data_IF_788966481628
#
_entry.id   IF_788966481628
#
_cell.length_a   1.000
_cell.length_b   1.000
_cell.length_c   1.000
_cell.angle_alpha   90.00
_cell.angle_beta   90.00
_cell.angle_gamma   90.00
#
_symmetry.space_group_name_H-M   'P 1'
#
loop_
_entity.id
_entity.type
_entity.pdbx_description
1 polymer ?
#
# COMPACT_ATOMS: atom_id res chain seq x y z
N UNK A 1 -4.23 5.74 36.65
CA UNK A 1 -3.68 6.86 35.39
C UNK A 1 -3.68 6.43 34.34
N UNK A 2 -4.49 5.39 33.28
CA UNK A 2 -4.10 5.21 31.75
C UNK A 2 -4.38 6.60 31.43
N UNK A 3 -3.10 6.75 29.98
CA UNK A 3 -2.59 7.60 29.62
C UNK A 3 -3.71 8.27 28.51
N UNK A 4 -3.72 9.79 28.46
CA UNK A 4 -4.80 10.20 28.07
C UNK A 4 -4.44 10.84 26.74
N UNK A 5 -3.40 9.98 25.52
CA UNK A 5 -2.68 10.08 24.82
C UNK A 5 -2.16 9.26 23.57
N UNK A 6 -1.91 9.58 22.35
CA UNK A 6 -0.53 8.80 21.67
C UNK A 6 0.18 7.79 22.35
N UNK A 7 0.29 6.69 22.03
CA UNK A 7 1.70 6.10 22.60
C UNK A 7 2.24 5.78 21.65
N UNK A 8 3.69 6.19 21.57
CA UNK A 8 4.53 6.17 20.98
C UNK A 8 5.77 4.87 20.84
N UNK A 9 5.91 4.08 19.66
CA UNK A 9 7.02 2.70 20.06
C UNK A 9 7.93 3.39 18.83
N UNK A 10 9.13 2.80 18.74
CA UNK A 10 9.75 1.96 18.00
C UNK A 10 9.57 0.45 17.99
N UNK A 11 9.27 -0.17 18.48
CA UNK A 11 9.15 -1.81 18.89
C UNK A 11 7.62 -2.02 17.77
N UNK A 12 7.65 -3.04 17.05
CA UNK A 12 6.85 -3.02 16.47
C UNK A 12 6.05 -4.55 17.07
N UNK A 13 6.73 -5.54 17.91
CA UNK A 13 6.21 -5.95 18.80
C UNK A 13 5.15 -5.73 19.81
N UNK A 14 5.62 -4.42 20.31
CA UNK A 14 4.84 -3.74 21.14
C UNK A 14 3.39 -3.60 20.88
N UNK A 15 3.86 -2.46 19.95
CA UNK A 15 2.64 -1.89 18.87
C UNK A 15 1.41 -3.12 18.54
N UNK A 16 2.02 -3.93 18.12
CA UNK A 16 1.12 -5.48 17.99
C UNK A 16 0.30 -6.20 19.25
N UNK A 17 1.03 -6.25 20.27
CA UNK A 17 0.41 -6.69 20.83
C UNK A 17 -0.49 -5.45 22.00
N UNK A 18 -0.29 -4.26 21.67
CA UNK A 18 -0.89 -3.30 22.15
C UNK A 18 -2.37 -2.74 21.05
N UNK A 19 -1.97 -3.26 19.96
CA UNK A 19 -3.81 -2.33 19.31
C UNK A 19 -3.87 -3.82 17.84
N UNK A 20 -3.52 -4.82 18.08
CA UNK A 20 -3.62 -6.35 17.68
C UNK A 20 -5.31 -6.56 17.52
N UNK A 21 -6.02 -6.67 18.57
CA UNK A 21 -7.31 -6.70 18.09
C UNK A 21 -8.06 -5.18 17.34
N UNK A 22 -7.70 -4.40 17.58
CA UNK A 22 -7.80 -3.17 16.99
C UNK A 22 -7.67 -3.25 15.32
N UNK A 23 -6.17 -3.37 15.02
CA UNK A 23 -6.05 -4.05 13.32
C UNK A 23 -6.88 -4.78 13.07
N UNK A 24 -6.88 -6.03 13.63
CA UNK A 24 -7.57 -7.26 13.12
C UNK A 24 -8.81 -7.27 12.91
N UNK A 25 -9.54 -6.37 13.79
CA UNK A 25 -10.79 -6.16 13.69
C UNK A 25 -11.61 -5.40 12.02
N UNK A 26 -10.46 -4.42 11.69
CA UNK A 26 -10.54 -4.18 9.98
C UNK A 26 -9.31 -4.63 9.65
N UNK A 27 -8.73 -5.88 9.35
CA UNK A 27 -7.67 -6.40 8.61
C UNK A 27 -7.43 -5.88 7.27
N UNK A 28 -8.37 -5.33 6.36
CA UNK A 28 -8.02 -5.00 5.16
C UNK A 28 -7.83 -3.30 4.91
N UNK A 29 -8.15 -2.57 5.60
CA UNK A 29 -8.55 -1.42 6.13
C UNK A 29 -6.83 -0.97 6.47
N UNK A 30 -6.64 -1.75 7.44
CA UNK A 30 -5.23 -1.71 8.13
C UNK A 30 -4.22 -2.59 7.79
N UNK A 31 -4.31 -3.24 6.23
CA UNK A 31 -3.27 -3.84 6.23
C UNK A 31 -2.07 -3.40 6.23
N UNK A 32 -1.62 -2.17 5.59
CA UNK A 32 -0.18 -1.73 6.00
C UNK A 32 0.11 -1.62 7.31
N UNK A 33 -0.29 -1.04 8.77
CA UNK A 33 0.17 -1.54 9.78
C UNK A 33 0.37 -3.01 9.93
N UNK A 34 -0.52 -4.06 9.56
CA UNK A 34 -0.07 -5.28 9.97
C UNK A 34 1.16 -5.80 9.24
N UNK A 35 1.29 -5.36 7.47
CA UNK A 35 2.24 -5.98 6.60
C UNK A 35 3.27 -5.29 6.86
N UNK A 36 3.42 -3.92 7.12
CA UNK A 36 4.60 -3.44 7.49
C UNK A 36 4.78 -3.52 9.08
N UNK A 37 4.54 -4.14 10.05
CA UNK A 37 4.65 -4.09 11.22
C UNK A 37 5.22 -6.21 11.31
N UNK A 38 5.04 -6.94 10.70
CA UNK A 38 5.59 -7.75 10.11
C UNK A 38 6.90 -8.16 9.57
N UNK A 39 7.15 -7.20 8.06
CA UNK A 39 8.29 -6.83 7.82
C UNK A 39 8.91 -6.18 8.77
N UNK A 40 8.97 -5.26 9.35
CA UNK A 40 9.74 -4.54 10.85
C UNK A 40 10.38 -6.13 11.50
N UNK A 41 9.36 -7.09 11.79
CA UNK A 41 10.18 -7.96 12.68
C UNK A 41 10.73 -9.07 11.92
N UNK A 42 10.63 -9.03 10.72
CA UNK A 42 11.55 -10.19 9.77
C UNK A 42 12.62 -9.28 9.39
N UNK A 43 12.84 -8.65 8.91
CA UNK A 43 13.89 -8.01 8.62
C UNK A 43 14.55 -7.04 9.31
N UNK A 44 13.59 -6.31 10.20
CA UNK A 44 14.51 -5.45 10.94
C UNK A 44 14.27 -3.92 10.50
N UNK A 45 14.58 -3.25 11.00
CA UNK A 45 14.90 -1.24 10.78
C UNK A 45 15.76 -0.70 9.86
N UNK A 46 17.19 -1.42 9.51
CA UNK A 46 18.57 -1.22 9.28
C UNK A 46 18.66 -0.43 8.08
N UNK A 47 17.47 -0.60 7.26
CA UNK A 47 17.28 -0.23 6.35
C UNK A 47 16.69 1.49 6.00
N UNK A 48 15.93 1.82 6.75
CA UNK A 48 15.53 3.21 6.69
C UNK A 48 16.54 4.07 7.42
N UNK A 49 16.80 5.06 7.30
CA UNK A 49 17.47 6.45 7.35
C UNK A 49 17.12 6.85 9.08
N UNK A 50 15.77 6.56 9.26
CA UNK A 50 15.65 6.47 10.54
C UNK A 50 14.36 5.64 10.90
N UNK A 51 14.89 5.03 12.11
CA UNK A 51 13.70 3.99 12.55
C UNK A 51 12.14 4.38 12.64
N UNK A 52 11.04 3.47 12.07
CA UNK A 52 9.82 3.86 11.96
C UNK A 52 9.25 4.15 13.65
N UNK A 53 8.12 4.68 13.83
CA UNK A 53 7.43 5.02 14.66
C UNK A 53 6.20 4.28 14.52
N UNK A 54 5.24 3.44 15.91
CA UNK A 54 4.57 2.83 15.93
C UNK A 54 3.65 3.86 16.48
N UNK A 55 2.41 4.49 16.64
CA UNK A 55 1.93 4.73 17.08
C UNK A 55 0.17 4.59 17.18
N UNK A 56 -0.53 4.58 19.18
CA UNK A 56 -1.74 3.93 19.25
C UNK A 56 -2.05 4.87 19.95
N UNK A 57 -3.48 4.98 19.77
CA UNK A 57 -4.24 5.57 20.73
C UNK A 57 -5.16 5.05 21.94
N UNK A 58 -5.05 4.71 23.13
CA UNK A 58 -5.64 4.22 24.15
C UNK A 58 -7.05 5.36 24.90
N UNK A 59 -8.64 4.87 24.33
CA UNK A 59 -9.50 5.36 25.16
C UNK A 59 -10.31 4.22 26.13
N UNK A 60 -10.90 4.79 27.13
CA UNK A 60 -11.56 3.97 27.85
C UNK A 60 -11.51 2.28 27.53
N UNK A 61 -10.03 1.76 27.75
CA UNK A 61 -9.55 0.61 27.60
C UNK A 61 -9.81 -0.04 26.51
N UNK A 62 -10.04 0.57 25.16
CA UNK A 62 -9.42 0.04 24.09
C UNK A 62 -8.44 1.23 23.22
N UNK A 63 -8.19 0.20 21.86
CA UNK A 63 -7.66 1.19 21.50
C UNK A 63 -8.43 1.66 20.06
N UNK A 64 -8.73 2.91 20.12
CA UNK A 64 -9.26 3.60 18.77
C UNK A 64 -8.68 4.19 17.61
N UNK A 65 -7.80 4.08 17.93
CA UNK A 65 -6.34 4.51 16.70
C UNK A 65 -5.31 4.45 16.77
N UNK A 66 -4.39 4.25 15.61
CA UNK A 66 -3.46 3.59 15.02
C UNK A 66 -2.73 4.54 14.21
N UNK A 67 -1.09 4.38 14.26
CA UNK A 67 -0.73 4.89 12.80
C UNK A 67 0.92 4.41 13.01
N UNK A 68 1.32 4.21 11.66
CA UNK A 68 2.54 3.93 11.17
C UNK A 68 3.68 5.31 11.31
N UNK A 69 4.09 5.61 10.98
CA UNK A 69 5.63 6.70 10.62
C UNK A 69 6.61 6.14 10.26
N UNK A 70 6.64 6.68 8.87
CA UNK A 70 8.11 5.84 8.44
C UNK A 70 8.69 6.98 7.35
N UNK A 71 9.33 7.60 8.16
CA UNK A 71 10.51 8.70 8.07
C UNK A 71 11.52 8.72 6.85
N UNK A 72 11.49 9.76 5.60
CA UNK A 72 11.03 10.81 5.44
C UNK A 72 9.62 10.61 4.81
N UNK A 73 9.22 9.78 4.78
CA UNK A 73 8.22 9.23 3.63
C UNK A 73 7.00 9.48 3.98
N UNK A 74 6.52 8.68 5.01
CA UNK A 74 4.93 8.84 5.51
C UNK A 74 4.28 9.04 7.02
N UNK A 75 3.49 9.49 7.32
CA UNK A 75 2.61 9.14 8.47
C UNK A 75 1.46 8.39 7.89
N UNK A 76 0.85 7.18 7.99
CA UNK A 76 -0.53 6.37 7.49
C UNK A 76 -1.26 5.96 8.80
N UNK A 77 -2.51 7.21 8.86
CA UNK A 77 -3.61 6.95 9.69
C UNK A 77 -4.31 5.99 9.54
N UNK A 78 -4.75 4.83 10.74
CA UNK A 78 -5.65 4.28 10.96
C UNK A 78 -6.76 4.21 12.32
N UNK A 79 -8.34 4.50 11.39
CA UNK A 79 -9.31 5.15 12.27
C UNK A 79 -9.14 6.21 12.76
N UNK A 80 -8.81 7.24 13.18
CA UNK A 80 -8.29 8.47 13.73
C UNK A 80 -9.59 9.30 13.83
N UNK A 81 -10.37 9.65 14.40
CA UNK A 81 -11.19 11.15 14.32
C UNK A 81 -9.90 12.26 13.73
N UNK A 82 -10.92 13.13 13.20
CA UNK A 82 -10.29 14.30 13.04
C UNK A 82 -9.63 15.27 14.30
N UNK A 83 -10.10 14.96 15.14
CA UNK A 83 -9.46 15.17 16.63
C UNK A 83 -8.67 14.38 17.39
N UNK A 84 -8.21 13.39 16.92
CA UNK A 84 -7.43 11.97 17.22
C UNK A 84 -6.03 12.61 15.91
N UNK A 85 -6.05 12.39 14.84
CA UNK A 85 -5.48 12.85 14.23
C UNK A 85 -4.61 14.14 13.90
N UNK A 86 -5.45 15.42 14.22
CA UNK A 86 -4.73 16.86 15.00
C UNK A 86 -4.14 16.63 16.58
N UNK A 87 -4.28 15.43 17.12
CA UNK A 87 -3.47 15.10 18.15
C UNK A 87 -1.96 14.67 18.43
N UNK A 88 -2.08 13.88 17.20
CA UNK A 88 -0.93 13.19 16.45
C UNK A 88 -0.32 13.99 16.02
N UNK A 89 -0.77 14.87 15.01
CA UNK A 89 0.08 15.62 14.55
C UNK A 89 0.96 16.74 15.56
N UNK A 90 0.23 17.39 16.14
CA UNK A 90 1.00 18.16 17.47
C UNK A 90 1.68 16.88 17.99
N UNK A 91 2.08 16.09 18.28
CA UNK A 91 2.90 15.09 19.11
C UNK A 91 4.41 14.64 18.12
N UNK A 92 3.88 14.97 16.53
CA UNK A 92 5.00 13.96 15.63
C UNK A 92 5.43 15.77 15.10
N UNK A 93 5.03 17.22 15.09
CA UNK A 93 6.03 18.18 14.54
C UNK A 93 7.10 18.39 15.33
N UNK A 94 6.87 18.29 16.57
CA UNK A 94 8.44 18.42 17.41
C UNK A 94 9.53 17.07 17.39
N UNK A 95 8.55 16.17 16.84
CA UNK A 95 9.63 14.92 17.29
C UNK A 95 10.04 13.87 15.68
N UNK A 96 9.24 14.11 14.71
CA UNK A 96 9.55 13.86 13.33
C UNK A 96 9.22 15.11 12.45
N UNK A 97 9.91 15.85 12.11
CA UNK A 97 9.87 17.00 11.57
C UNK A 97 9.64 16.41 9.89
N UNK A 98 10.75 15.32 9.84
CA UNK A 98 10.84 15.48 8.54
C UNK A 98 10.09 14.63 7.50
N UNK A 99 9.03 13.81 8.15
CA UNK A 99 7.88 13.57 7.42
C UNK A 99 7.42 14.50 6.63
N UNK A 100 7.37 14.09 5.26
CA UNK A 100 6.49 14.61 3.93
C UNK A 100 4.98 14.24 3.70
N UNK A 101 4.43 13.19 4.13
CA UNK A 101 3.28 13.17 3.52
C UNK A 101 2.21 12.25 4.64
N UNK A 102 0.99 12.28 4.64
CA UNK A 102 0.35 11.66 5.36
C UNK A 102 -0.88 11.17 4.36
N UNK A 103 -1.17 9.85 5.04
CA UNK A 103 -2.41 9.07 4.35
C UNK A 103 -3.63 8.20 5.05
N UNK A 104 -4.51 8.35 4.96
CA UNK A 104 -5.52 8.35 5.78
C UNK A 104 -7.42 8.51 5.23
N UNK A 105 -7.92 8.20 5.83
CA UNK A 105 -9.27 8.87 5.73
C UNK A 105 -9.29 10.56 5.48
N UNK A 106 -10.01 11.23 4.57
CA UNK A 106 -10.39 12.52 3.76
C UNK A 106 -10.20 13.50 5.16
N UNK A 107 -11.24 13.36 6.44
CA UNK A 107 -11.08 14.24 7.46
C UNK A 107 -10.28 13.96 8.40
N UNK A 108 -9.34 12.81 9.01
CA UNK A 108 -8.63 12.90 9.35
C UNK A 108 -7.13 13.41 8.77
N UNK A 109 -7.03 13.43 7.61
CA UNK A 109 -6.08 13.47 6.55
C UNK A 109 -6.00 15.05 6.89
N UNK A 110 -7.15 16.09 6.47
CA UNK A 110 -7.75 17.29 6.54
C UNK A 110 -7.10 18.27 7.66
N UNK A 111 -7.33 17.04 8.83
CA UNK A 111 -7.35 17.75 10.19
C UNK A 111 -5.62 17.69 10.71
N UNK A 112 -5.12 16.40 10.52
CA UNK A 112 -3.52 16.67 10.27
C UNK A 112 -2.59 17.29 9.60
N UNK A 113 -3.25 17.48 7.96
CA UNK A 113 -2.60 18.74 7.67
C UNK A 113 -2.65 20.14 8.26
N UNK A 114 -3.83 20.48 8.00
CA UNK A 114 -4.37 21.91 9.13
C UNK A 114 -3.50 22.26 10.26
N UNK A 115 -3.34 21.09 11.06
CA UNK A 115 -2.21 21.39 12.22
C UNK A 115 -0.67 21.22 11.81
N UNK A 116 -0.46 20.10 11.06
CA UNK A 116 0.89 20.37 10.69
C UNK A 116 1.96 21.77 9.81
N UNK A 117 0.63 22.31 9.82
CA UNK A 117 0.57 23.93 9.31
C UNK A 117 1.61 24.04 7.76
N UNK A 118 1.61 23.79 7.12
CA UNK A 118 2.12 23.77 5.90
C UNK A 118 1.05 23.62 5.06
N UNK A 119 0.91 24.79 3.81
CA UNK A 119 0.10 23.74 2.94
C UNK A 119 0.67 22.93 1.85
N UNK A 120 -0.80 21.91 1.72
CA UNK A 120 -0.55 20.46 1.37
C UNK A 120 0.01 21.24 -0.43
N UNK A 121 0.94 20.97 -1.02
CA UNK A 121 1.35 21.47 -2.08
C UNK A 121 0.99 19.77 -3.09
N UNK A 122 0.34 19.09 -3.16
CA UNK A 122 -0.05 17.66 -3.83
C UNK A 122 -1.42 17.07 -3.00
N UNK A 123 -2.11 16.73 -3.37
CA UNK A 123 -3.28 15.64 -3.06
C UNK A 123 -3.49 14.45 -3.80
N UNK A 124 -4.14 13.13 -3.50
CA UNK A 124 -4.30 12.20 -4.78
C UNK A 124 -5.38 11.59 -3.97
N UNK A 125 -6.73 11.23 -4.73
CA UNK A 125 -7.43 9.86 -3.80
C UNK A 125 -6.34 8.78 -4.32
N UNK A 126 -7.08 7.48 -3.57
CA UNK A 126 -6.45 6.56 -3.44
C UNK A 126 -7.59 5.83 -3.01
N UNK A 127 -8.09 4.11 -4.19
CA UNK A 127 -8.42 3.32 -3.67
C UNK A 127 -8.08 2.03 -2.97
N UNK A 128 -8.73 1.38 -1.74
CA UNK A 128 -8.50 0.46 -1.79
C UNK A 128 -9.68 -0.53 -2.08
N UNK A 129 -9.71 -1.89 -2.85
CA UNK A 129 -9.86 -2.76 -3.27
C UNK A 129 -9.75 -4.03 -2.96
N UNK A 130 -10.47 -4.98 -2.44
CA UNK A 130 -10.47 -6.34 -2.24
C UNK A 130 -11.09 -7.47 -3.05
N UNK A 131 -10.18 -8.43 -3.37
CA UNK A 131 -11.11 -9.46 -4.32
C UNK A 131 -11.98 -10.09 -3.61
N UNK A 132 -13.26 -9.89 -4.34
CA UNK A 132 -14.62 -10.95 -3.75
C UNK A 132 -13.79 -12.23 -4.40
N UNK A 133 -14.88 -12.31 -5.06
CA UNK A 133 -15.27 -13.55 -6.29
C UNK A 133 -14.38 -13.49 -7.76
N UNK A 134 -13.16 -13.92 -7.50
CA UNK A 134 -12.49 -13.83 -8.62
C UNK A 134 -13.36 -14.46 -10.35
N UNK A 135 -13.48 -12.94 -11.10
CA UNK A 135 -14.14 -13.52 -12.45
C UNK A 135 -13.49 -13.31 -13.17
N UNK A 136 -13.78 -14.07 -14.40
CA UNK A 136 -12.74 -14.46 -15.85
C UNK A 136 -12.42 -13.75 -16.50
N UNK A 137 -11.46 -12.78 -16.94
CA UNK A 137 -11.06 -11.66 -18.19
C UNK A 137 -11.38 -12.30 -19.17
N UNK A 138 -11.78 -11.72 -20.14
CA UNK A 138 -11.92 -11.65 -21.59
C UNK A 138 -10.64 -12.51 -22.11
N UNK A 139 -10.64 -13.26 -22.53
CA UNK A 139 -9.59 -14.16 -23.54
C UNK A 139 -8.64 -13.83 -24.00
N UNK A 140 -7.37 -13.03 -24.16
CA UNK A 140 -6.27 -12.25 -24.15
C UNK A 140 -5.52 -13.43 -24.78
N UNK A 141 -4.66 -13.06 -26.32
CA UNK A 141 -3.50 -14.03 -26.50
C UNK A 141 -2.17 -13.94 -25.69
N UNK A 142 -1.68 -14.87 -25.88
CA UNK A 142 -0.23 -15.22 -24.86
C UNK A 142 -0.48 -15.80 -23.65
N UNK A 143 -0.02 -15.78 -22.36
CA UNK A 143 0.57 -16.49 -21.20
C UNK A 143 1.33 -15.52 -19.91
N UNK A 144 0.84 -16.09 -19.16
CA UNK A 144 1.21 -15.55 -18.34
C UNK A 144 2.87 -16.20 -16.96
N UNK A 145 3.76 -15.60 -17.00
CA UNK A 145 5.04 -16.67 -16.24
C UNK A 145 5.59 -15.53 -15.30
N UNK A 146 6.59 -15.98 -14.04
CA UNK A 146 6.82 -14.96 -13.29
C UNK A 146 7.72 -14.62 -14.11
N UNK A 147 8.88 -13.23 -14.10
CA UNK A 147 9.43 -12.32 -14.40
C UNK A 147 10.79 -13.16 -13.89
N UNK A 148 12.24 -13.36 -15.38
CA UNK A 148 13.34 -14.15 -15.26
C UNK A 148 14.30 -12.59 -15.57
N UNK A 149 15.67 -12.75 -14.52
CA UNK A 149 16.46 -11.80 -14.86
C UNK A 149 16.70 -10.93 -16.04
N UNK A 150 16.50 -11.67 -17.21
CA UNK A 150 16.68 -11.60 -18.30
C UNK A 150 15.46 -10.00 -18.83
N UNK A 151 14.36 -10.14 -17.88
CA UNK A 151 13.45 -9.06 -18.34
C UNK A 151 13.97 -7.85 -17.78
N UNK A 152 14.38 -7.77 -16.59
CA UNK A 152 14.79 -6.79 -15.40
C UNK A 152 15.07 -5.50 -16.09
N UNK A 153 15.91 -5.14 -17.04
CA UNK A 153 15.71 -3.88 -17.66
C UNK A 153 14.68 -3.85 -18.33
N UNK A 154 14.47 -4.27 -19.51
CA UNK A 154 12.59 -4.25 -19.52
C UNK A 154 12.07 -3.55 -19.00
N UNK A 155 11.36 -4.49 -17.50
CA UNK A 155 10.28 -4.06 -17.04
C UNK A 155 10.70 -2.96 -15.54
N UNK A 156 12.02 -2.53 -15.83
CA UNK A 156 12.22 -1.57 -14.84
C UNK A 156 11.76 -0.04 -15.50
N UNK A 157 12.61 0.19 -17.02
CA UNK A 157 11.87 0.73 -17.67
C UNK A 157 10.64 1.28 -17.64
N UNK A 158 9.59 0.05 -17.38
CA UNK A 158 8.17 -0.18 -17.32
C UNK A 158 7.66 0.75 -15.98
N UNK A 159 8.56 0.24 -15.08
CA UNK A 159 7.65 0.51 -13.69
C UNK A 159 8.16 1.88 -13.68
N UNK A 160 9.43 2.56 -14.23
CA UNK A 160 9.69 3.69 -13.89
C UNK A 160 8.92 5.01 -14.89
N UNK A 161 8.61 4.16 -15.94
CA UNK A 161 7.69 5.05 -16.67
C UNK A 161 6.46 5.22 -16.30
N UNK A 162 5.97 4.04 -15.66
CA UNK A 162 4.34 4.25 -15.14
C UNK A 162 4.15 4.59 -13.41
N UNK A 163 5.22 4.56 -13.13
CA UNK A 163 5.56 4.88 -11.16
C UNK A 163 6.47 5.30 -10.92
N UNK A 164 7.46 6.03 -11.46
CA UNK A 164 8.65 7.20 -11.68
C UNK A 164 9.55 6.32 -10.91
N UNK A 165 10.86 7.20 -10.59
CA UNK A 165 12.10 6.71 -10.49
C UNK A 165 12.57 5.78 -9.21
N UNK A 166 11.53 6.11 -8.25
CA UNK A 166 11.78 4.99 -6.91
C UNK A 166 11.43 3.71 -7.27
N UNK A 167 10.61 3.39 -8.58
CA UNK A 167 9.89 2.29 -8.49
C UNK A 167 10.67 0.93 -9.02
N UNK A 168 11.83 1.38 -9.53
CA UNK A 168 12.75 0.28 -10.00
C UNK A 168 13.52 -0.44 -8.46
N UNK A 169 14.15 0.23 -7.41
CA UNK A 169 14.32 -0.49 -6.20
C UNK A 169 13.14 -1.26 -5.85
N UNK A 170 12.06 -1.57 -5.58
CA UNK A 170 10.50 -2.32 -5.85
C UNK A 170 11.20 -3.23 -6.42
N UNK A 171 11.05 -2.85 -7.61
CA UNK A 171 10.85 -4.51 -8.39
C UNK A 171 12.17 -5.12 -8.32
N UNK A 172 13.07 -4.22 -8.28
CA UNK A 172 14.56 -5.46 -8.01
C UNK A 172 14.02 -6.36 -7.11
N UNK A 173 13.66 -6.21 -5.89
CA UNK A 173 13.29 -6.62 -4.38
C UNK A 173 12.36 -7.69 -4.91
N UNK A 174 11.27 -7.36 -5.66
CA UNK A 174 9.88 -8.13 -5.68
C UNK A 174 10.43 -9.15 -6.59
N UNK A 175 11.27 -8.76 -7.71
CA UNK A 175 12.34 -10.73 -8.34
C UNK A 175 12.50 -11.23 -7.09
N UNK A 176 13.82 -10.92 -6.33
CA UNK A 176 13.99 -11.85 -5.25
C UNK A 176 13.41 -12.30 -4.73
N UNK A 177 11.92 -12.62 -4.49
CA UNK A 177 10.76 -13.58 -4.12
C UNK A 177 9.81 -13.25 -5.21
N UNK A 178 10.45 -13.34 -6.40
CA UNK A 178 9.50 -14.15 -7.65
C UNK A 178 8.26 -13.15 -7.67
N UNK A 179 8.19 -12.22 -6.89
CA UNK A 179 7.08 -11.14 -6.94
C UNK A 179 6.66 -10.60 -8.17
N UNK A 180 7.54 -11.15 -9.35
CA UNK A 180 6.85 -9.87 -10.24
C UNK A 180 6.47 -11.13 -11.24
N UNK A 181 5.87 -10.71 -12.30
CA UNK A 181 4.97 -11.44 -13.38
C UNK A 181 4.77 -10.89 -14.37
N UNK A 182 4.57 -11.25 -16.20
CA UNK A 182 4.79 -10.99 -17.11
C UNK A 182 3.52 -11.23 -18.16
N UNK A 183 2.79 -11.14 -18.89
CA UNK A 183 2.20 -11.40 -20.02
C UNK A 183 3.34 -11.44 -20.74
N UNK A 184 3.08 -12.61 -21.87
CA UNK A 184 3.87 -12.75 -23.06
C UNK A 184 2.84 -13.17 -23.99
N UNK A 185 3.58 -12.55 -25.31
CA UNK A 185 2.81 -13.16 -26.83
C UNK A 185 4.04 -13.34 -27.48
N UNK A 186 3.82 -14.50 -28.35
CA UNK A 186 5.22 -14.81 -29.09
C UNK A 186 6.37 -14.41 -28.64
N UNK A 187 6.62 -14.66 -27.63
CA UNK A 187 7.89 -14.86 -26.86
C UNK A 187 8.60 -13.25 -26.42
N UNK A 188 7.51 -11.81 -26.20
CA UNK A 188 7.99 -10.99 -25.78
C UNK A 188 6.90 -10.27 -24.67
N UNK A 189 7.38 -10.22 -23.72
CA UNK A 189 6.57 -9.29 -22.06
C UNK A 189 5.97 -8.12 -23.15
N UNK A 190 4.81 -8.13 -22.87
CA UNK A 190 3.34 -7.08 -23.47
C UNK A 190 2.91 -6.25 -22.13
N UNK A 191 3.13 -7.02 -20.99
CA UNK A 191 2.37 -6.69 -19.39
C UNK A 191 3.09 -6.93 -18.65
N UNK A 192 3.27 -6.57 -17.29
CA UNK A 192 3.40 -6.73 -16.08
C UNK A 192 2.59 -6.89 -15.30
N UNK A 193 2.59 -7.42 -13.78
CA UNK A 193 1.52 -7.28 -12.76
C UNK A 193 3.01 -7.68 -11.26
N UNK A 194 2.54 -7.15 -10.60
CA UNK A 194 3.50 -6.86 -9.22
C UNK A 194 2.34 -7.82 -7.59
N UNK A 195 3.42 -8.18 -7.19
CA UNK A 195 2.56 -9.38 -5.79
C UNK A 195 3.65 -8.55 -4.91
N UNK A 196 3.17 -8.31 -3.52
CA UNK A 196 4.35 -8.38 -2.57
C UNK A 196 4.63 -9.42 -2.02
N UNK A 197 5.27 -9.44 -1.01
CA UNK A 197 5.31 -10.57 -0.05
C UNK A 197 4.01 -10.97 0.24
N UNK A 198 3.94 -12.36 0.57
CA UNK A 198 2.60 -12.76 1.68
C UNK A 198 3.50 -12.61 2.68
N UNK A 199 2.01 -11.33 3.74
CA UNK A 199 2.36 -11.19 4.77
C UNK A 199 1.14 -11.80 5.76
N UNK A 200 0.80 -12.07 6.84
CA UNK A 200 -0.27 -12.29 7.59
C UNK A 200 -1.70 -12.63 6.65
N UNK A 201 -1.47 -13.84 5.44
CA UNK A 201 -2.65 -13.66 4.50
C UNK A 201 -3.26 -12.96 3.57
N UNK A 202 -2.39 -11.75 3.79
CA UNK A 202 -2.54 -10.39 2.79
C UNK A 202 -1.69 -10.72 1.83
N UNK A 203 -1.71 -10.59 0.70
CA UNK A 203 -1.50 -9.87 -0.62
C UNK A 203 -1.71 -8.57 -1.29
N UNK A 204 -0.30 -7.89 -1.85
CA UNK A 204 -0.80 -6.87 -2.29
C UNK A 204 -0.42 -6.98 -4.20
N UNK A 205 -1.52 -6.82 -5.40
CA UNK A 205 -1.02 -6.58 -6.43
C UNK A 205 -0.96 -4.64 -6.51
N UNK A 206 0.30 -4.51 -6.88
CA UNK A 206 1.21 -3.61 -7.06
C UNK A 206 0.54 -3.06 -8.17
N UNK A 207 1.85 -2.89 -9.25
CA UNK A 207 2.15 -2.34 -10.79
C UNK A 207 1.95 -2.99 -11.31
N UNK A 208 0.41 -2.63 -12.21
CA UNK A 208 0.51 -3.35 -13.22
C UNK A 208 0.60 -2.24 -14.21
N UNK A 209 0.84 -2.68 -15.69
CA UNK A 209 1.20 -2.13 -16.50
C UNK A 209 1.34 -2.80 -18.16
N UNK A 210 0.57 -2.21 -18.93
CA UNK A 210 0.61 -2.16 -20.38
C UNK A 210 1.34 -1.22 -21.04
N UNK A 211 2.78 -1.61 -21.80
CA UNK A 211 2.98 -0.10 -22.70
C UNK A 211 1.89 -0.09 -23.28
N UNK A 212 2.07 1.13 -24.26
CA UNK A 212 0.62 2.14 -24.82
C UNK A 212 0.73 1.49 -26.34
N UNK A 213 1.61 0.86 -26.94
CA UNK A 213 1.80 0.40 -27.85
C UNK A 213 0.93 -1.42 -28.08
N UNK A 214 0.66 -2.10 -26.81
CA UNK A 214 0.27 -3.40 -26.24
C UNK A 214 -1.58 -3.21 -25.65
N UNK A 215 -1.85 -1.96 -25.53
CA UNK A 215 -3.05 -1.60 -24.86
C UNK A 215 -4.25 -1.51 -25.54
N UNK A 216 -5.33 -1.83 -24.98
CA UNK A 216 -6.72 -2.27 -26.18
C UNK A 216 -7.00 -3.93 -26.07
N UNK A 217 -5.67 -4.88 -26.20
CA UNK A 217 -5.59 -5.79 -25.94
C UNK A 217 -6.08 -7.16 -25.25
N UNK A 218 -6.86 -6.43 -24.04
CA UNK A 218 -6.84 -6.96 -22.73
C UNK A 218 -5.97 -7.76 -21.63
N UNK A 219 -4.56 -7.82 -21.95
CA UNK A 219 -3.46 -7.93 -21.18
C UNK A 219 -2.99 -7.69 -19.94
N UNK A 220 -3.84 -6.59 -19.67
CA UNK A 220 -3.71 -5.64 -18.25
C UNK A 220 -4.89 -6.87 -16.98
N UNK A 221 -6.02 -7.17 -18.16
CA UNK A 221 -6.81 -7.83 -17.49
C UNK A 221 -6.70 -9.19 -16.99
N UNK A 222 -5.87 -9.95 -18.56
CA UNK A 222 -5.28 -11.25 -18.34
C UNK A 222 -3.97 -11.08 -17.01
N UNK A 223 -3.26 -10.46 -17.18
CA UNK A 223 -1.88 -10.84 -16.33
C UNK A 223 -2.50 -10.33 -14.24
N UNK A 224 -3.36 -9.27 -14.85
CA UNK A 224 -4.30 -9.62 -12.90
C UNK A 224 -5.09 -10.19 -12.78
N UNK A 225 -5.78 -11.01 -13.27
CA UNK A 225 -5.96 -12.53 -13.03
C UNK A 225 -5.45 -13.54 -12.62
N UNK A 226 -4.18 -13.60 -13.50
CA UNK A 226 -3.70 -14.60 -13.37
C UNK A 226 -2.65 -14.51 -11.96
N UNK A 227 -2.29 -13.31 -11.44
CA UNK A 227 -1.42 -13.05 -10.72
C UNK A 227 -2.69 -13.27 -9.41
N UNK A 228 -3.75 -12.73 -9.39
CA UNK A 228 -4.55 -13.10 -8.27
C UNK A 228 -4.90 -14.58 -7.72
N UNK A 229 -5.21 -15.44 -9.40
CA UNK A 229 -5.21 -16.74 -9.11
C UNK A 229 -4.21 -17.35 -7.87
N UNK A 230 -2.79 -16.88 -8.53
CA UNK A 230 -1.81 -17.50 -8.25
C UNK A 230 -1.44 -16.88 -6.93
N UNK A 231 -1.82 -15.70 -6.10
CA UNK A 231 -1.98 -15.30 -5.12
C UNK A 231 -2.78 -16.11 -4.41
N UNK A 232 -4.62 -16.86 -4.50
CA UNK A 232 -5.24 -17.55 -4.01
C UNK A 232 -4.95 -18.53 -4.17
N UNK A 233 -3.77 -19.34 -4.95
CA UNK A 233 -3.65 -20.71 -4.82
C UNK A 233 -1.82 -20.92 -3.57
N UNK A 234 -1.47 -20.07 -3.42
CA UNK A 234 -0.59 -19.56 -2.89
C UNK A 234 -1.07 -19.71 -0.92
N UNK A 235 -2.12 -19.58 -1.11
CA UNK A 235 -3.22 -19.85 0.43
C UNK A 235 -3.49 -18.72 1.12
N UNK A 236 -3.33 -16.81 0.25
CA UNK A 236 -3.54 -15.89 0.80
C UNK A 236 -5.10 -15.62 0.97
N UNK A 237 -5.60 -15.50 2.39
CA UNK A 237 -7.14 -15.04 2.43
C UNK A 237 -7.43 -14.05 1.95
N UNK A 238 -6.84 -12.41 1.68
CA UNK A 238 -6.77 -11.39 1.02
C UNK A 238 -5.64 -11.15 -0.10
N UNK A 239 -6.97 -10.47 -1.47
CA UNK A 239 -6.10 -10.10 -2.57
C UNK A 239 -6.54 -9.04 -2.33
N UNK A 240 -5.87 -7.92 -2.47
CA UNK A 240 -5.99 -6.33 -2.24
C UNK A 240 -4.97 -5.53 -3.19
N UNK A 241 -5.44 -4.41 -3.86
CA UNK A 241 -4.97 -3.39 -4.54
C UNK A 241 -4.62 -2.09 -4.06
N UNK A 242 -4.01 -1.03 -4.48
CA UNK A 242 -4.33 0.22 -4.30
C UNK A 242 -4.47 1.00 -5.85
N UNK A 243 -5.56 1.75 -6.07
CA UNK A 243 -5.48 2.43 -7.51
C UNK A 243 -5.74 3.73 -6.79
N UNK A 244 -5.33 4.67 -8.13
CA UNK A 244 -5.95 6.23 -8.56
C UNK A 244 -7.53 6.36 -8.15
N UNK A 245 -7.89 7.02 -7.55
CA UNK A 245 -9.44 7.55 -7.62
C UNK A 245 -9.60 7.82 -9.31
N UNK A 246 -8.69 8.77 -9.67
CA UNK A 246 -8.99 9.45 -11.01
C UNK A 246 -8.73 8.06 -12.51
N UNK A 247 -8.34 7.22 -11.70
CA UNK A 247 -8.14 6.38 -12.82
C UNK A 247 -9.32 5.60 -13.72
N UNK A 248 -10.31 6.25 -14.12
CA UNK A 248 -11.81 5.23 -14.20
C UNK A 248 -11.47 4.10 -14.74
N UNK A 249 -10.51 3.67 -15.87
CA UNK A 249 -9.75 2.57 -16.66
C UNK A 249 -9.75 1.48 -15.56
N UNK A 250 -8.38 1.86 -14.84
CA UNK A 250 -8.32 0.46 -13.93
C UNK A 250 -9.30 0.65 -13.01
N UNK A 251 -10.05 1.22 -12.50
CA UNK A 251 -10.68 0.93 -11.43
C UNK A 251 -12.36 -0.46 -12.42
N UNK A 252 -12.71 0.11 -13.39
CA UNK A 252 -13.83 -0.45 -14.33
C UNK A 252 -13.01 -2.20 -14.42
N UNK A 253 -11.52 -1.90 -14.49
CA UNK A 253 -10.82 -2.84 -14.90
C UNK A 253 -11.32 -4.21 -13.21
N UNK A 254 -10.49 -3.62 -12.32
CA UNK A 254 -10.34 -4.63 -10.97
C UNK A 254 -11.58 -4.80 -10.63
N UNK A 255 -13.06 -3.52 -11.05
CA UNK A 255 -14.46 -4.29 -10.68
C UNK A 255 -15.13 -5.39 -11.26
N UNK A 256 -14.57 -5.42 -12.80
CA UNK A 256 -14.98 -6.58 -13.70
C UNK A 256 -14.17 -7.50 -13.53
N UNK A 257 -13.10 -7.65 -12.79
CA UNK A 257 -12.69 -8.85 -12.15
C UNK A 257 -12.66 -9.29 -10.76
N UNK A 258 -14.28 -8.50 -10.12
CA UNK A 258 -14.44 -9.24 -8.86
C UNK A 258 -13.94 -8.39 -7.65
N UNK A 259 -13.19 -7.49 -8.16
CA UNK A 259 -12.48 -6.80 -6.68
C UNK A 259 -13.77 -5.32 -6.54
N UNK A 260 -13.52 -5.37 -5.03
CA UNK A 260 -14.80 -4.52 -4.67
C UNK A 260 -14.27 -3.38 -3.61
N UNK A 261 -14.68 -2.33 -3.47
CA UNK A 261 -14.17 -1.21 -2.74
C UNK A 261 -14.77 -1.33 -1.48
N UNK A 262 -13.05 -1.17 -0.83
CA UNK A 262 -13.32 -1.42 0.50
C UNK A 262 -13.30 -0.04 1.36
N UNK A 263 -12.55 0.71 1.03
CA UNK A 263 -12.07 2.40 1.34
C UNK A 263 -11.63 3.44 0.00
N UNK A 264 -11.59 4.84 0.83
CA UNK A 264 -11.30 5.63 -0.18
C UNK A 264 -10.42 6.29 1.07
N UNK A 265 -8.90 6.46 0.12
CA UNK A 265 -8.06 7.37 1.36
C UNK A 265 -7.42 8.25 0.50
N UNK A 266 -7.38 9.45 1.52
CA UNK A 266 -6.65 10.38 1.31
C UNK A 266 -5.01 10.30 1.35
N UNK A 267 -4.21 10.70 0.07
CA UNK A 267 -3.05 10.99 0.21
C UNK A 267 -2.44 12.18 0.25
N UNK A 268 -1.93 13.20 0.73
CA UNK A 268 -1.69 14.57 0.58
C UNK A 268 0.02 14.84 0.77
N UNK A 269 1.21 15.70 0.12
CA UNK A 269 2.25 16.42 0.67
C UNK A 269 2.02 17.29 1.14
N UNK A 270 2.75 17.01 2.38
CA UNK A 270 2.59 18.02 3.98
C UNK A 270 3.90 18.96 4.03
N UNK A 271 5.62 18.58 2.88
CA UNK A 271 5.99 18.84 3.44
C UNK A 271 7.13 19.09 4.49
N UNK A 272 8.12 19.28 4.90
CA UNK A 272 9.09 18.68 5.62
C UNK A 272 8.65 19.93 6.65
N UNK A 273 8.23 19.76 8.02
CA UNK A 273 7.91 21.01 8.90
C UNK A 273 9.39 21.49 9.32
N UNK A 274 9.69 22.73 9.26
CA UNK A 274 10.88 23.65 9.57
C UNK A 274 10.80 23.50 11.16
#
# INVERSE_FOLDING_TARGET
MTGMGWQLSKDADEFLRASGDFLEAKRVEHNFALTFSSMVREDGTRRFAEPPQFCWLPEDGRIVAAAVVVPPVSVTLFGPTADAARSLAKELIGTRPSVTHVVGEQDAVGAFVAEWGLDATGQRGQLLYRLGELRPARPAEGFSRPAEEQDFALLAGWAVDGFGDSAEEDLRRRMDYRGVWVWEVAGEPVSMATLSRSSAGLVRIGVVYTPPEHRGHGYAAAITEQVARAALAAGNDEVLLFTDEDNPTSNALYQRLGFELVSRNLWAEIGAAS
#
